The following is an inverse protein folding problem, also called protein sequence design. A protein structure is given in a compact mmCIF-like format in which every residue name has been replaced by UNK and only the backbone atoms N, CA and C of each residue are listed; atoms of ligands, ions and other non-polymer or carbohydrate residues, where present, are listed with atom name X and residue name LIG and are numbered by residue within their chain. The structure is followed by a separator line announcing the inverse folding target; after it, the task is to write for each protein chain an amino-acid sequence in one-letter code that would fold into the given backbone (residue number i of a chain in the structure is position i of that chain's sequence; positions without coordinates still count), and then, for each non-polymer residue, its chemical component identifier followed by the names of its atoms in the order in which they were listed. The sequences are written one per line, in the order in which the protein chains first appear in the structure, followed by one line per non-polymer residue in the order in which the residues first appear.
data_IF_129657155902
#
_entry.id   IF_129657155902
#
_cell.length_a   1.000
_cell.length_b   1.000
_cell.length_c   1.000
_cell.angle_alpha   90.00
_cell.angle_beta   90.00
_cell.angle_gamma   90.00
#
_symmetry.space_group_name_H-M   'P 1'
#
loop_
_entity.id
_entity.type
_entity.pdbx_description
1 polymer ?
#
# COMPACT_ATOMS: atom_id res chain seq x y z
N UNK A 1 2.48 -17.75 8.38
CA UNK A 1 1.92 -17.69 9.59
C UNK A 1 1.10 -16.72 9.15
N UNK A 2 -0.32 -17.01 8.84
CA UNK A 2 -1.50 -16.39 8.29
C UNK A 2 -2.19 -15.76 10.07
N UNK A 3 -2.14 -14.78 10.08
CA UNK A 3 -2.68 -14.05 11.55
C UNK A 3 -3.99 -14.19 11.89
N UNK A 4 -4.75 -14.41 12.67
CA UNK A 4 -6.24 -14.48 13.08
C UNK A 4 -7.56 -13.82 11.87
N UNK A 5 -7.35 -12.51 12.11
CA UNK A 5 -7.57 -11.45 11.36
C UNK A 5 -7.81 -11.74 9.90
N UNK A 6 -6.80 -12.58 9.51
CA UNK A 6 -6.76 -12.79 7.72
C UNK A 6 -5.12 -12.75 7.26
N UNK A 7 -4.85 -11.30 7.29
CA UNK A 7 -3.68 -10.24 7.31
C UNK A 7 -3.18 -9.36 7.75
N UNK A 8 -2.04 -8.87 7.94
CA UNK A 8 -1.02 -7.78 8.23
C UNK A 8 -1.99 -6.81 8.74
N UNK A 9 -2.60 -6.35 7.54
CA UNK A 9 -3.14 -5.18 7.30
C UNK A 9 -4.87 -5.14 8.09
N UNK A 10 -5.34 -6.57 7.98
CA UNK A 10 -6.74 -6.69 8.96
C UNK A 10 -6.43 -6.50 9.92
N UNK A 11 -5.30 -7.55 10.56
CA UNK A 11 -5.14 -7.27 12.22
C UNK A 11 -4.69 -5.87 12.58
N UNK A 12 -4.00 -5.13 12.00
CA UNK A 12 -3.75 -3.59 11.95
C UNK A 12 -5.35 -2.73 12.23
N UNK A 13 -6.13 -2.82 11.35
CA UNK A 13 -7.38 -2.07 11.35
C UNK A 13 -8.45 -3.12 12.72
N UNK A 14 -7.94 -4.02 12.79
CA UNK A 14 -8.85 -4.41 14.16
C UNK A 14 -8.53 -3.98 15.79
N UNK A 15 -6.86 -3.96 15.59
CA UNK A 15 -6.17 -3.12 16.70
C UNK A 15 -6.34 -1.38 16.68
N UNK A 16 -6.82 -0.79 15.53
CA UNK A 16 -6.37 0.56 15.26
C UNK A 16 -8.67 0.81 15.11
N UNK A 17 -9.55 0.76 15.65
CA UNK A 17 -10.58 0.84 15.13
C UNK A 17 -11.21 2.17 14.94
N UNK A 18 -10.51 2.92 15.75
CA UNK A 18 -10.85 4.45 15.44
C UNK A 18 -9.95 4.91 14.01
N UNK A 19 -8.92 4.02 13.23
CA UNK A 19 -7.86 4.63 12.39
C UNK A 19 -8.40 4.32 11.22
N UNK A 20 -7.95 4.73 10.23
CA UNK A 20 -8.08 4.16 8.43
C UNK A 20 -7.17 3.84 8.23
N UNK A 21 -7.10 2.76 7.48
CA UNK A 21 -6.13 1.47 7.49
C UNK A 21 -6.05 1.29 5.73
N UNK A 22 -5.19 1.78 5.05
CA UNK A 22 -4.76 1.02 3.74
C UNK A 22 -3.39 0.06 3.59
N UNK A 23 -3.61 -0.67 2.76
CA UNK A 23 -2.04 -1.69 2.43
C UNK A 23 -1.61 -1.32 1.51
N UNK A 24 0.01 -1.21 1.71
CA UNK A 24 0.30 -0.72 -0.04
C UNK A 24 1.95 -0.99 0.31
N UNK A 25 3.05 -1.37 -0.71
CA UNK A 25 4.03 -1.11 -0.88
C UNK A 25 4.54 -2.34 -0.58
N UNK A 26 4.33 -3.15 -0.51
CA UNK A 26 4.59 -4.86 0.42
C UNK A 26 5.68 -5.04 -1.04
N UNK A 27 5.51 -5.33 -2.37
CA UNK A 27 6.26 -5.34 -3.10
C UNK A 27 7.68 -4.80 -3.69
N UNK A 28 7.74 -3.47 -3.07
CA UNK A 28 8.74 -2.70 -3.27
C UNK A 28 10.39 -3.32 -2.82
N UNK A 29 11.23 -3.05 -4.00
CA UNK A 29 12.37 -3.20 -3.10
C UNK A 29 12.96 -1.81 -2.28
N UNK A 30 13.44 -2.11 -1.52
CA UNK A 30 13.57 -0.85 -0.28
C UNK A 30 15.23 -1.01 -1.12
N UNK A 31 16.32 -1.38 -1.44
CA UNK A 31 17.60 -0.97 -2.61
C UNK A 31 17.56 -0.92 -3.14
N UNK A 32 16.40 -0.80 -4.72
CA UNK A 32 16.09 0.21 -5.11
C UNK A 32 15.77 1.33 -4.68
N UNK A 33 14.54 1.62 -3.97
CA UNK A 33 14.37 3.43 -3.62
C UNK A 33 15.13 4.07 -3.38
N UNK A 34 16.57 3.02 -2.19
CA UNK A 34 17.41 3.72 -1.93
C UNK A 34 18.68 4.24 -2.75
N UNK A 35 18.37 3.86 -4.09
CA UNK A 35 19.59 4.20 -4.42
C UNK A 35 19.42 5.41 -5.72
N UNK A 36 20.50 6.50 -5.19
CA UNK A 36 20.33 7.76 -5.88
C UNK A 36 20.39 7.88 -7.19
N UNK A 37 21.29 6.79 -7.73
CA UNK A 37 21.73 6.08 -9.29
C UNK A 37 20.27 6.16 -10.05
N UNK A 38 18.95 5.45 -9.18
CA UNK A 38 18.23 5.19 -10.15
C UNK A 38 16.76 6.76 -9.92
N UNK A 39 17.02 6.77 -11.31
CA UNK A 39 16.17 8.21 -11.07
C UNK A 39 14.35 7.90 -11.53
N UNK A 40 14.07 6.41 -11.68
CA UNK A 40 12.49 6.31 -11.99
C UNK A 40 12.62 4.86 -11.64
N UNK A 41 11.46 4.47 -11.17
CA UNK A 41 11.28 3.08 -10.88
C UNK A 41 9.45 2.37 -11.58
N UNK A 42 9.21 2.39 -12.48
CA UNK A 42 8.62 2.16 -13.71
C UNK A 42 7.67 0.70 -12.57
N UNK A 43 7.08 0.51 -12.05
CA UNK A 43 6.02 -0.01 -11.07
C UNK A 43 4.60 0.16 -10.50
N UNK A 44 3.58 -0.39 -10.42
CA UNK A 44 2.46 -0.30 -10.17
C UNK A 44 2.34 -0.94 -8.42
N UNK A 45 2.16 0.11 -7.90
CA UNK A 45 1.91 -0.05 -6.37
C UNK A 45 0.44 -0.57 -6.28
N UNK A 46 0.08 -1.35 -5.38
CA UNK A 46 -1.26 -1.67 -5.35
C UNK A 46 -1.34 -1.06 -3.75
N UNK A 47 -2.75 -0.75 -3.79
CA UNK A 47 -3.54 -0.04 -2.93
C UNK A 47 -4.68 -0.73 -2.40
N UNK A 48 -4.86 -1.27 -1.41
CA UNK A 48 -6.14 -1.93 -0.76
C UNK A 48 -6.53 -1.08 0.18
N UNK A 49 -7.77 -0.79 0.69
CA UNK A 49 -8.57 -0.33 1.28
C UNK A 49 -10.10 -0.68 1.45
N UNK A 50 -10.59 -0.15 2.68
CA UNK A 50 -12.31 -0.69 2.70
C UNK A 50 -12.90 0.96 2.36
N UNK A 51 -11.98 2.14 1.98
CA UNK A 51 -13.01 3.53 1.70
C UNK A 51 -12.24 3.38 0.59
N UNK A 52 -12.78 4.15 -0.22
CA UNK A 52 -12.22 4.67 -2.07
C UNK A 52 -11.50 6.50 -1.59
N UNK A 53 -11.79 6.99 -1.15
CA UNK A 53 -11.00 8.21 -0.59
C UNK A 53 -9.87 8.08 0.26
N UNK A 54 -10.18 7.02 1.21
CA UNK A 54 -8.31 6.40 1.90
C UNK A 54 -7.53 6.02 0.97
N UNK A 55 -8.10 4.82 0.21
CA UNK A 55 -7.40 4.61 -1.03
C UNK A 55 -6.55 5.56 -2.04
N UNK A 56 -7.31 6.40 -2.23
CA UNK A 56 -6.77 7.58 -3.50
C UNK A 56 -5.89 8.57 -2.98
N UNK A 57 -5.93 8.90 -1.59
CA UNK A 57 -4.80 9.43 -0.65
C UNK A 57 -3.10 8.71 -1.19
N UNK A 58 -3.23 7.27 -0.44
CA UNK A 58 -2.09 6.26 -0.89
C UNK A 58 -1.67 6.05 -2.25
N UNK A 59 -2.29 6.15 -3.08
CA UNK A 59 -2.64 5.93 -4.49
C UNK A 59 -1.78 7.30 -4.91
N UNK A 60 -1.92 8.53 -4.46
CA UNK A 60 -1.32 9.38 -5.16
C UNK A 60 -0.21 10.05 -4.06
N UNK A 61 -0.14 9.46 -2.93
CA UNK A 61 1.72 8.97 -2.40
C UNK A 61 2.30 8.42 -2.91
N UNK A 62 1.61 7.41 -3.40
CA UNK A 62 2.54 6.27 -4.52
C UNK A 62 3.38 6.98 -5.83
N UNK A 63 2.53 7.94 -6.59
CA UNK A 63 2.82 8.54 -7.85
C UNK A 63 3.77 9.76 -7.75
N UNK A 64 4.33 10.01 -5.87
CA UNK A 64 5.10 11.04 -5.75
C UNK A 64 6.49 10.34 -5.98
N UNK A 65 6.81 8.98 -6.21
CA UNK A 65 7.70 8.50 -6.46
C UNK A 65 7.75 8.62 -8.28
N UNK A 66 9.07 8.48 -8.49
CA UNK A 66 9.21 8.91 -10.38
C UNK A 66 8.68 7.72 -10.65
N UNK A 67 7.91 7.32 -11.80
CA UNK A 67 7.54 6.13 -12.69
C UNK A 67 6.41 5.16 -11.60
N UNK A 68 6.33 5.76 -10.23
CA UNK A 68 5.25 4.72 -9.90
C UNK A 68 3.51 5.32 -10.26
N UNK A 69 2.67 4.19 -10.14
CA UNK A 69 1.56 4.39 -10.29
C UNK A 69 0.91 3.42 -9.16
N UNK A 70 0.10 4.53 -8.13
CA UNK A 70 -0.88 3.47 -7.39
C UNK A 70 -1.87 2.73 -7.62
N UNK A 71 -2.56 1.83 -7.18
CA UNK A 71 -3.32 0.97 -8.51
C UNK A 71 -4.49 0.32 -7.18
N UNK A 72 -5.45 0.71 -7.22
CA UNK A 72 -6.78 0.36 -6.50
C UNK A 72 -7.04 -1.56 -6.80
N UNK A 73 -6.11 -2.40 -5.83
CA UNK A 73 -6.58 -3.63 -5.75
C UNK A 73 -7.38 -4.29 -5.26
N UNK A 74 -8.61 -3.27 -4.94
CA UNK A 74 -9.76 -3.95 -3.86
C UNK A 74 -9.58 -3.08 -2.62
N UNK A 75 -10.67 -4.04 -1.77
CA UNK A 75 -10.47 -3.99 -0.21
C UNK A 75 -9.60 -4.81 0.53
N UNK A 76 -9.87 -4.46 1.77
CA UNK A 76 -8.69 -4.52 2.82
C UNK A 76 -8.69 -6.28 3.11
N UNK A 77 -9.47 -7.38 2.90
CA UNK A 77 -9.63 -8.62 3.01
C UNK A 77 -9.29 -9.29 1.95
N UNK A 78 -8.51 -8.50 0.36
CA UNK A 78 -8.05 -8.85 -0.73
C UNK A 78 -6.12 -8.83 -0.71
N UNK A 79 -5.89 -8.58 1.12
CA UNK A 79 -4.45 -7.87 1.37
C UNK A 79 -3.32 -9.65 1.70
#
# INVERSE_FOLDING_TARGET
LKPEEGSAAEQAAALLPDSRVAAAFHHLSAVLLQDPEIDEIDTDVMVLGEERADVEIVQALAGRIAGMRGIFAGRLRNA
#
